data_IF_955968135252
#
_entry.id   IF_955968135252
#
_cell.length_a   1.000
_cell.length_b   1.000
_cell.length_c   1.000
_cell.angle_alpha   90.00
_cell.angle_beta   90.00
_cell.angle_gamma   90.00
#
_symmetry.space_group_name_H-M   'P 1'
#
loop_
_entity.id
_entity.type
_entity.pdbx_description
1 polymer ?
#
# COMPACT_ATOMS: atom_id res chain seq x y z
N UNK A 1 19.88 7.16 18.32
CA UNK A 1 19.87 8.42 17.04
C UNK A 1 19.60 9.75 18.17
N UNK A 2 18.84 9.95 19.70
CA UNK A 2 18.42 10.88 19.85
C UNK A 2 20.33 11.24 20.43
N UNK A 3 20.64 10.40 21.08
CA UNK A 3 22.31 11.01 21.37
C UNK A 3 23.16 11.41 19.76
N UNK A 4 23.25 10.70 18.86
CA UNK A 4 23.25 10.97 17.33
C UNK A 4 23.05 12.42 17.49
N UNK A 5 22.01 12.71 17.59
CA UNK A 5 21.42 14.40 17.34
C UNK A 5 22.13 15.28 18.39
N UNK A 6 22.61 14.73 19.66
CA UNK A 6 22.88 15.87 20.25
C UNK A 6 24.14 15.91 20.32
N UNK A 7 24.79 15.26 19.80
CA UNK A 7 26.18 14.79 19.40
C UNK A 7 26.98 15.77 18.19
N UNK A 8 25.45 15.73 17.30
CA UNK A 8 25.30 16.96 15.89
C UNK A 8 24.99 17.85 16.28
N UNK A 9 24.34 18.32 17.14
CA UNK A 9 24.36 19.66 17.43
C UNK A 9 25.33 20.53 18.24
N UNK A 10 26.05 19.79 18.95
CA UNK A 10 27.28 20.57 19.65
C UNK A 10 28.42 20.22 18.63
N UNK A 11 28.53 19.29 18.26
CA UNK A 11 30.06 19.35 16.97
C UNK A 11 30.06 19.17 15.82
N UNK A 12 28.73 19.08 15.35
CA UNK A 12 28.38 18.82 13.57
C UNK A 12 28.83 18.13 13.50
N UNK A 13 28.75 16.54 14.21
CA UNK A 13 29.76 15.69 13.86
C UNK A 13 28.64 14.82 13.33
N UNK A 14 28.65 13.75 12.82
CA UNK A 14 27.42 13.13 11.77
C UNK A 14 27.49 11.81 12.34
N UNK A 15 26.31 11.23 12.98
CA UNK A 15 26.38 9.77 13.65
C UNK A 15 26.69 8.64 12.28
N UNK A 16 28.09 8.19 12.89
CA UNK A 16 28.41 6.82 11.83
C UNK A 16 27.62 5.60 12.09
N UNK A 17 26.58 5.23 10.99
CA UNK A 17 25.96 3.99 11.19
C UNK A 17 26.60 2.86 10.90
N UNK A 18 26.10 1.66 11.79
CA UNK A 18 27.03 0.45 11.26
C UNK A 18 25.85 0.17 10.18
N UNK A 19 26.33 -1.11 9.72
CA UNK A 19 25.51 -1.52 8.42
C UNK A 19 24.05 -2.29 9.12
N UNK A 20 23.62 -2.83 10.51
CA UNK A 20 22.84 -3.45 10.87
C UNK A 20 21.55 -2.44 11.43
N UNK A 21 22.32 -1.15 12.23
CA UNK A 21 21.23 -0.11 12.31
C UNK A 21 20.71 0.71 10.95
N UNK A 22 21.23 0.81 10.42
CA UNK A 22 20.94 1.29 9.02
C UNK A 22 19.80 0.45 8.13
N UNK A 23 19.75 -1.06 8.28
CA UNK A 23 19.11 -2.06 8.26
C UNK A 23 17.59 -1.47 8.54
N UNK A 24 17.63 -1.54 10.19
CA UNK A 24 16.60 -1.50 11.18
C UNK A 24 16.00 -0.51 10.88
N UNK A 25 16.07 0.89 10.85
CA UNK A 25 15.95 2.05 10.03
C UNK A 25 14.98 1.97 8.51
N UNK A 26 15.66 1.60 7.73
CA UNK A 26 15.20 1.37 6.56
C UNK A 26 14.25 0.17 6.86
N UNK A 27 13.83 -1.05 7.37
CA UNK A 27 12.84 -2.16 7.50
C UNK A 27 11.77 -1.43 8.48
N UNK A 28 11.87 -0.75 9.23
CA UNK A 28 10.99 -0.15 10.20
C UNK A 28 10.06 0.99 9.07
N UNK A 29 11.12 1.86 8.54
CA UNK A 29 10.33 2.96 7.21
C UNK A 29 9.71 2.19 6.63
N UNK A 30 10.25 1.10 5.78
CA UNK A 30 9.55 0.33 4.59
C UNK A 30 8.42 -0.12 5.54
N UNK A 31 7.94 -0.78 6.60
CA UNK A 31 7.20 -1.06 6.94
C UNK A 31 6.09 -0.50 7.55
N UNK A 32 6.11 0.74 7.74
CA UNK A 32 4.95 1.87 7.87
C UNK A 32 5.27 2.03 6.68
N UNK A 33 5.50 2.64 5.88
CA UNK A 33 5.32 3.09 4.04
C UNK A 33 4.40 2.15 3.44
N UNK A 34 4.51 0.64 3.86
CA UNK A 34 3.57 -0.16 3.42
C UNK A 34 2.33 -0.17 3.41
N UNK A 35 2.10 -0.36 5.28
CA UNK A 35 0.95 -0.17 5.82
C UNK A 35 0.10 1.42 5.08
N UNK A 36 0.61 2.56 4.81
CA UNK A 36 -0.15 3.50 3.87
C UNK A 36 -0.01 3.39 2.51
N UNK A 37 0.47 2.56 1.78
CA UNK A 37 0.60 2.64 0.28
C UNK A 37 1.79 1.34 -0.26
N UNK A 38 1.41 0.08 -0.52
CA UNK A 38 2.21 -0.88 -1.25
C UNK A 38 3.47 -0.41 -2.31
N UNK A 39 3.16 0.61 -2.90
CA UNK A 39 3.57 0.85 -4.39
C UNK A 39 3.83 2.59 -4.39
N UNK A 40 4.83 2.89 -2.90
CA UNK A 40 4.90 4.61 -3.30
C UNK A 40 5.89 4.81 -4.39
N UNK A 41 5.37 6.23 -4.82
CA UNK A 41 5.85 7.11 -5.81
C UNK A 41 7.39 7.49 -5.35
N UNK A 42 8.36 8.00 -6.12
CA UNK A 42 9.31 8.42 -6.23
C UNK A 42 9.48 9.58 -5.36
N UNK A 43 8.60 10.63 -5.43
CA UNK A 43 7.92 11.87 -4.23
C UNK A 43 7.58 11.41 -3.24
N UNK A 44 6.19 10.34 -2.89
CA UNK A 44 6.32 9.74 -1.32
C UNK A 44 7.88 9.07 -0.88
N UNK A 45 8.50 8.68 -1.83
CA UNK A 45 9.89 8.23 -0.91
C UNK A 45 10.93 9.21 -0.37
N UNK A 46 10.99 10.26 -0.85
CA UNK A 46 11.61 11.19 -1.09
C UNK A 46 11.58 12.27 0.01
N UNK A 47 9.91 12.49 0.12
CA UNK A 47 8.98 13.14 1.67
C UNK A 47 9.29 12.24 2.85
N UNK A 48 9.62 10.90 3.00
CA UNK A 48 10.25 10.05 4.14
C UNK A 48 11.34 10.43 4.08
N UNK A 49 12.22 10.49 2.81
CA UNK A 49 13.76 10.65 3.22
C UNK A 49 14.07 11.61 4.10
N UNK A 50 13.64 12.64 3.59
CA UNK A 50 13.72 14.06 3.82
C UNK A 50 13.09 14.24 5.46
N UNK A 51 11.90 13.64 5.97
CA UNK A 51 11.50 14.06 7.39
C UNK A 51 12.81 12.96 7.84
N UNK A 52 12.65 12.08 7.40
CA UNK A 52 14.06 11.35 8.64
C UNK A 52 15.10 11.89 8.73
N UNK A 53 15.84 13.03 7.67
CA UNK A 53 17.02 13.95 8.38
C UNK A 53 16.33 14.98 8.91
N UNK A 54 15.47 15.47 8.60
CA UNK A 54 15.21 16.63 9.49
C UNK A 54 14.81 16.10 10.68
N UNK A 55 14.21 15.30 11.11
CA UNK A 55 13.74 14.68 12.62
C UNK A 55 14.98 14.21 13.40
N UNK A 56 16.10 14.04 12.60
CA UNK A 56 17.10 13.07 13.08
C UNK A 56 18.27 13.64 11.61
N UNK A 57 18.90 14.54 12.52
CA UNK A 57 19.69 15.70 11.48
C UNK A 57 21.27 14.96 11.47
N UNK A 58 21.35 14.25 12.63
CA UNK A 58 22.75 13.55 12.47
C UNK A 58 22.75 11.80 11.52
N UNK A 59 21.89 11.63 10.58
CA UNK A 59 21.90 11.27 9.98
C UNK A 59 22.09 11.74 8.40
N UNK A 60 22.02 13.17 8.22
CA UNK A 60 22.25 14.11 7.38
C UNK A 60 23.89 13.47 6.50
N UNK A 61 23.45 12.92 5.20
CA UNK A 61 24.87 12.36 4.49
C UNK A 61 25.98 13.65 3.96
N UNK A 62 26.77 13.35 4.69
CA UNK A 62 28.18 14.13 4.50
C UNK A 62 28.35 14.70 3.08
N UNK A 63 28.35 16.14 2.17
CA UNK A 63 28.55 16.54 0.71
C UNK A 63 27.25 16.05 -0.14
N UNK A 64 26.37 15.53 0.64
CA UNK A 64 25.04 15.82 -0.06
C UNK A 64 24.13 17.10 0.26
N UNK A 65 23.53 17.74 -1.04
CA UNK A 65 22.94 19.25 -1.48
C UNK A 65 21.69 19.26 -0.78
N UNK A 66 20.81 18.16 -0.98
CA UNK A 66 19.78 17.92 0.07
C UNK A 66 20.02 17.19 1.52
N UNK A 67 21.45 15.74 1.84
CA UNK A 67 21.46 15.58 2.99
C UNK A 67 20.54 14.01 2.82
N UNK A 68 19.74 13.89 1.64
CA UNK A 68 18.06 12.63 2.46
C UNK A 68 18.46 12.00 1.36
N UNK A 69 19.42 12.49 -0.09
CA UNK A 69 19.23 11.21 -1.21
C UNK A 69 19.70 10.28 -1.19
N UNK A 70 20.81 9.55 -0.92
CA UNK A 70 20.93 8.39 -0.42
C UNK A 70 19.96 7.69 0.55
N UNK A 71 19.61 8.00 1.67
CA UNK A 71 18.46 7.53 2.75
C UNK A 71 17.34 7.41 1.34
N UNK A 72 16.71 8.39 0.56
CA UNK A 72 16.00 8.25 -0.68
C UNK A 72 15.99 6.72 -1.52
N UNK A 73 17.25 6.57 -1.90
CA UNK A 73 17.69 5.55 -2.90
C UNK A 73 17.55 4.28 -1.83
N UNK A 74 18.17 4.10 -0.82
CA UNK A 74 18.17 3.02 0.28
C UNK A 74 16.74 2.00 0.38
N UNK A 75 15.69 3.62 0.31
CA UNK A 75 14.44 2.99 0.84
C UNK A 75 13.94 2.86 -0.12
N UNK A 76 14.04 3.11 -1.45
CA UNK A 76 13.28 2.61 -2.99
C UNK A 76 13.78 1.22 -2.70
N UNK A 77 15.07 0.44 -2.70
CA UNK A 77 15.15 -0.42 -2.68
C UNK A 77 14.68 -2.00 -1.57
N UNK A 78 15.07 -0.56 -0.81
CA UNK A 78 14.08 -1.55 0.70
C UNK A 78 12.88 -1.80 0.84
N UNK A 79 12.23 -0.90 0.05
CA UNK A 79 10.53 -1.22 -0.76
C UNK A 79 10.35 -2.15 -1.77
N UNK A 80 11.16 -2.48 -2.17
CA UNK A 80 11.32 -3.04 -3.18
C UNK A 80 11.33 -4.73 -2.74
N UNK A 81 12.30 -5.22 -1.83
CA UNK A 81 12.36 -5.88 -0.83
C UNK A 81 11.52 -6.41 -0.13
N UNK A 82 11.24 -5.23 0.51
CA UNK A 82 9.49 -5.39 1.88
C UNK A 82 8.59 -6.14 0.58
N UNK A 83 8.37 -5.36 -0.20
CA UNK A 83 6.91 -5.78 -1.01
C UNK A 83 7.48 -7.19 -1.20
N UNK A 84 8.68 -7.64 -2.28
CA UNK A 84 9.09 -9.32 -2.11
C UNK A 84 9.08 -9.72 -0.85
N UNK A 85 8.87 -9.52 0.14
CA UNK A 85 8.45 -10.28 1.95
C UNK A 85 7.45 -10.85 2.14
N UNK A 86 6.51 -9.47 1.60
CA UNK A 86 5.50 -9.18 1.91
C UNK A 86 4.49 -10.50 0.93
N UNK A 87 4.90 -10.21 -0.65
CA UNK A 87 4.49 -11.18 -1.46
C UNK A 87 4.46 -12.53 -1.48
N UNK A 88 5.70 -12.97 -0.43
CA UNK A 88 5.97 -14.27 -0.51
C UNK A 88 5.33 -14.84 1.13
N UNK A 89 5.09 -13.66 1.80
CA UNK A 89 3.79 -14.07 3.25
C UNK A 89 2.40 -14.22 2.88
N UNK A 90 2.16 -14.36 1.17
CA UNK A 90 0.38 -14.35 0.51
C UNK A 90 -0.04 -12.94 0.16
N UNK A 91 0.45 -11.94 0.71
CA UNK A 91 -0.21 -10.63 0.63
C UNK A 91 -1.20 -10.39 -0.82
N UNK A 92 -2.57 -10.16 -0.86
CA UNK A 92 -3.15 -10.55 -2.02
C UNK A 92 -2.67 -9.06 -2.93
N UNK A 93 -2.76 -7.91 -2.48
CA UNK A 93 -2.51 -6.89 -2.76
C UNK A 93 -1.48 -6.63 -3.56
N UNK A 94 -0.15 -7.56 -3.27
CA UNK A 94 1.26 -7.70 -4.02
C UNK A 94 1.11 -9.33 -5.25
N UNK A 95 0.52 -10.12 -4.77
CA UNK A 95 0.13 -11.37 -5.29
C UNK A 95 -0.53 -11.15 -6.96
N UNK A 96 -1.70 -10.34 -6.77
CA UNK A 96 -2.41 -10.25 -8.30
C UNK A 96 -1.54 -9.31 -9.15
N UNK A 97 -0.31 -8.55 -8.54
CA UNK A 97 0.51 -7.90 -9.24
C UNK A 97 2.18 -8.90 -9.36
N UNK A 98 2.01 -9.78 -9.00
CA UNK A 98 3.10 -10.63 -9.11
C UNK A 98 2.71 -11.10 -10.53
N UNK A 99 3.69 -11.01 -11.71
CA UNK A 99 3.52 -10.96 -12.95
C UNK A 99 3.04 -12.59 -13.52
N UNK A 100 4.24 -12.68 -14.78
CA UNK A 100 3.99 -13.91 -15.27
C UNK A 100 4.83 -14.78 -14.46
N UNK A 101 4.50 -15.93 -15.25
CA UNK A 101 4.77 -17.45 -14.51
C UNK A 101 6.80 -17.17 -14.55
N UNK A 102 7.22 -17.54 -13.50
CA UNK A 102 7.73 -17.32 -12.93
C UNK A 102 8.74 -18.45 -12.21
N UNK A 103 9.92 -19.30 -11.51
CA UNK A 103 10.27 -20.41 -11.14
C UNK A 103 9.98 -19.74 -9.74
N UNK A 104 9.57 -19.06 -9.30
CA UNK A 104 9.12 -18.72 -8.13
C UNK A 104 7.73 -18.58 -7.75
N UNK A 105 7.01 -18.64 -9.20
CA UNK A 105 5.14 -18.87 -9.30
C UNK A 105 4.93 -19.42 -10.74
N UNK A 106 5.68 -20.96 -10.53
CA UNK A 106 4.97 -21.35 -11.88
C UNK A 106 3.53 -21.72 -12.36
N UNK A 107 2.45 -21.49 -11.64
CA UNK A 107 0.68 -21.84 -11.51
C UNK A 107 0.66 -20.10 -12.21
N UNK A 108 1.12 -19.30 -12.59
CA UNK A 108 0.67 -18.13 -13.18
C UNK A 108 0.76 -18.06 -14.47
N UNK A 109 0.20 -17.48 -15.34
CA UNK A 109 -0.19 -17.35 -16.78
C UNK A 109 1.10 -16.99 -17.09
N UNK A 110 1.15 -17.68 -18.80
CA UNK A 110 2.39 -17.75 -19.61
C UNK A 110 2.54 -15.94 -20.03
N UNK A 111 4.32 -15.25 -20.41
CA UNK A 111 4.31 -14.16 -20.41
C UNK A 111 3.78 -13.46 -21.68
N UNK A 112 2.78 -14.26 -22.09
CA UNK A 112 2.30 -13.67 -23.45
C UNK A 112 0.52 -13.10 -23.37
N UNK A 113 0.44 -12.92 -21.75
CA UNK A 113 -1.07 -12.09 -21.87
C UNK A 113 -0.41 -10.64 -21.96
N UNK A 114 -1.19 -9.79 -22.79
CA UNK A 114 -0.81 -8.72 -23.31
C UNK A 114 -0.56 -7.17 -22.49
N UNK A 115 -0.48 -7.64 -21.38
CA UNK A 115 -0.10 -6.33 -20.23
C UNK A 115 1.49 -7.20 -19.87
N UNK A 116 2.60 -6.08 -20.27
CA UNK A 116 3.86 -6.05 -20.57
C UNK A 116 4.67 -5.84 -18.92
N UNK A 117 3.70 -4.75 -18.29
CA UNK A 117 3.97 -4.67 -16.77
C UNK A 117 3.22 -3.38 -16.58
N UNK A 118 1.94 -4.25 -15.68
CA UNK A 118 1.25 -3.01 -14.96
C UNK A 118 2.35 -2.11 -14.33
N UNK A 119 2.67 -0.52 -14.86
CA UNK A 119 3.85 0.16 -13.87
C UNK A 119 3.16 0.98 -12.24
N UNK A 120 1.64 0.24 -12.53
CA UNK A 120 1.29 0.90 -11.14
C UNK A 120 -0.87 0.03 -10.82
N UNK A 121 -0.36 -0.27 -9.71
CA UNK A 121 -1.70 -1.43 -9.02
C UNK A 121 -3.14 -0.76 -9.94
N UNK A 122 -2.95 0.16 -10.87
CA UNK A 122 -4.15 0.30 -11.33
C UNK A 122 -4.83 0.18 -12.28
N UNK A 123 -4.56 -1.48 -12.62
CA UNK A 123 -5.50 -1.93 -13.43
C UNK A 123 -5.93 -3.70 -12.12
N UNK A 124 -4.76 -3.46 -11.42
CA UNK A 124 -4.95 -5.14 -10.11
C UNK A 124 -4.81 -4.69 -8.96
N UNK A 125 -5.42 -3.56 -8.39
CA UNK A 125 -5.42 -3.06 -6.96
C UNK A 125 -6.50 -4.05 -5.92
N UNK A 126 -5.88 -4.77 -5.04
CA UNK A 126 -6.58 -6.15 -4.55
C UNK A 126 -6.09 -5.80 -2.65
N UNK A 127 -6.86 -4.44 -2.37
CA UNK A 127 -6.27 -4.44 -0.74
C UNK A 127 -7.07 -5.69 -0.06
N UNK A 128 -6.03 -5.88 0.80
CA UNK A 128 -6.33 -6.68 2.10
C UNK A 128 -7.98 -6.29 2.90
N UNK A 129 -8.59 -7.16 3.58
CA UNK A 129 -9.59 -6.85 4.80
C UNK A 129 -8.91 -5.53 5.76
N UNK A 130 -10.09 -4.72 6.11
CA UNK A 130 -9.66 -3.87 7.32
C UNK A 130 -9.69 -4.84 8.84
N UNK A 131 -8.73 -4.34 9.66
CA UNK A 131 -8.61 -5.17 10.72
C UNK A 131 -9.61 -5.90 11.45
N UNK A 132 -9.48 -6.97 11.34
CA UNK A 132 -10.54 -7.72 12.00
C UNK A 132 -11.54 -7.95 11.55
N UNK A 133 -12.15 -7.27 9.95
CA UNK A 133 -12.95 -7.86 9.37
C UNK A 133 -12.51 -9.44 8.19
N UNK A 134 -13.18 -10.21 7.98
CA UNK A 134 -13.37 -11.59 7.02
C UNK A 134 -14.33 -11.50 6.00
N UNK A 135 -14.18 -12.31 5.14
CA UNK A 135 -15.17 -12.38 3.95
C UNK A 135 -17.06 -12.45 4.84
N UNK A 136 -16.97 -13.11 4.97
CA UNK A 136 -18.60 -12.93 5.97
C UNK A 136 -18.76 -12.07 6.57
N UNK A 137 -18.26 -11.18 7.42
CA UNK A 137 -18.63 -10.05 7.81
C UNK A 137 -18.45 -8.61 6.94
N UNK A 138 -18.04 -8.94 6.21
CA UNK A 138 -18.01 -8.02 4.85
C UNK A 138 -19.12 -8.00 4.22
N UNK A 139 -19.75 -9.18 4.14
CA UNK A 139 -21.22 -9.56 2.97
C UNK A 139 -22.12 -9.53 3.44
N UNK A 140 -21.86 -9.59 5.13
CA UNK A 140 -23.00 -9.25 5.77
C UNK A 140 -23.08 -7.65 6.03
N UNK A 141 -22.32 -6.90 5.95
CA UNK A 141 -22.60 -5.26 5.42
C UNK A 141 -23.13 -4.93 4.15
N UNK A 142 -22.20 -5.25 3.22
CA UNK A 142 -22.91 -5.44 1.73
C UNK A 142 -24.62 -5.68 1.66
N UNK A 143 -24.98 -6.45 2.37
CA UNK A 143 -26.29 -6.72 2.50
C UNK A 143 -26.85 -5.50 3.14
N UNK A 144 -26.60 -5.09 4.33
CA UNK A 144 -26.99 -3.70 5.13
C UNK A 144 -27.21 -2.71 4.07
N UNK A 145 -26.11 -2.77 3.21
CA UNK A 145 -25.88 -1.35 2.38
C UNK A 145 -27.14 -1.63 1.32
N UNK A 146 -27.14 -2.57 0.71
CA UNK A 146 -28.50 -3.12 -0.35
C UNK A 146 -29.85 -2.57 0.70
N UNK A 147 -29.97 -2.87 1.92
CA UNK A 147 -30.95 -2.51 2.50
C UNK A 147 -31.16 -1.16 2.82
N UNK A 148 -29.97 -0.20 3.44
CA UNK A 148 -30.27 0.93 3.43
C UNK A 148 -30.61 1.62 2.35
N UNK A 149 -30.07 0.78 0.84
CA UNK A 149 -30.54 2.01 -0.53
C UNK A 149 -31.84 1.98 -0.40
N UNK A 150 -32.40 0.70 0.25
CA UNK A 150 -34.35 0.19 -0.36
C UNK A 150 -34.97 1.64 0.70
N UNK A 151 -34.41 1.76 1.42
CA UNK A 151 -34.98 2.84 2.32
C UNK A 151 -35.92 4.08 1.77
N UNK A 152 -36.93 4.75 1.79
CA UNK A 152 -37.04 5.35 1.34
C UNK A 152 -36.77 7.30 2.19
N UNK A 153 -36.26 7.06 3.34
CA UNK A 153 -35.42 7.80 3.51
C UNK A 153 -33.97 7.14 3.68
N UNK A 154 -33.09 7.48 3.20
CA UNK A 154 -31.15 7.37 2.94
C UNK A 154 -30.51 7.50 3.69
N UNK A 155 -29.83 7.13 4.74
CA UNK A 155 -29.15 7.73 5.19
C UNK A 155 -27.41 7.40 4.59
N UNK A 156 -27.07 8.71 3.96
CA UNK A 156 -26.04 9.17 2.88
C UNK A 156 -24.67 8.89 3.40
N UNK A 157 -24.94 9.16 4.39
CA UNK A 157 -23.33 9.03 5.52
C UNK A 157 -22.88 7.62 5.76
N UNK A 158 -24.27 6.78 6.29
CA UNK A 158 -24.24 5.62 6.78
C UNK A 158 -23.65 4.54 5.60
N UNK A 159 -24.25 4.89 4.48
CA UNK A 159 -24.28 4.47 2.99
C UNK A 159 -22.56 4.57 2.77
N UNK A 160 -21.70 5.91 2.54
CA UNK A 160 -20.17 6.36 2.30
C UNK A 160 -19.37 5.01 3.35
N UNK A 161 -19.74 5.31 4.51
CA UNK A 161 -18.94 4.43 5.31
C UNK A 161 -18.63 3.10 5.25
N UNK A 162 -20.10 2.68 4.90
CA UNK A 162 -20.33 1.28 4.63
C UNK A 162 -19.82 0.76 3.56
N UNK A 163 -19.72 2.04 2.50
CA UNK A 163 -19.26 1.69 1.01
C UNK A 163 -17.43 1.49 0.93
N UNK A 164 -17.04 2.42 2.13
CA UNK A 164 -15.59 2.59 2.24
C UNK A 164 -15.18 1.25 3.09
N UNK A 165 -15.69 0.60 3.76
CA UNK A 165 -15.37 -0.63 4.38
C UNK A 165 -15.60 -1.59 3.84
N UNK A 166 -16.40 -2.35 3.02
CA UNK A 166 -17.15 -3.01 1.92
C UNK A 166 -16.17 -3.00 0.82
N UNK A 167 -15.07 -1.81 0.56
CA UNK A 167 -14.62 -1.45 -0.34
C UNK A 167 -13.23 -2.60 -1.11
N UNK A 168 -12.66 -3.44 0.04
CA UNK A 168 -11.88 -4.26 -0.46
C UNK A 168 -12.79 -5.73 -0.95
N UNK A 169 -13.91 -5.91 -0.46
CA UNK A 169 -15.10 -6.99 -0.48
C UNK A 169 -15.12 -6.86 -2.48
N UNK A 170 -15.36 -6.04 -2.50
CA UNK A 170 -15.96 -5.31 -3.67
C UNK A 170 -14.58 -5.06 -4.77
N UNK A 171 -13.44 -5.01 -4.25
CA UNK A 171 -13.03 -5.08 -5.15
C UNK A 171 -12.10 -6.04 -5.98
N UNK A 172 -12.24 -7.19 -4.83
CA UNK A 172 -12.21 -8.91 -4.90
C UNK A 172 -13.21 -9.30 -6.07
N UNK A 173 -14.01 -9.17 -5.86
CA UNK A 173 -15.05 -9.50 -6.62
C UNK A 173 -14.82 -9.03 -8.14
N UNK A 174 -14.64 -7.51 -8.44
CA UNK A 174 -14.10 -7.34 -9.58
C UNK A 174 -13.14 -7.90 -9.85
N UNK A 175 -11.90 -7.86 -9.51
CA UNK A 175 -10.71 -8.38 -10.15
C UNK A 175 -10.78 -10.22 -10.36
N UNK A 176 -11.18 -10.99 -8.85
CA UNK A 176 -11.36 -12.38 -9.13
C UNK A 176 -12.32 -13.30 -10.21
N UNK A 177 -13.77 -12.57 -10.08
CA UNK A 177 -14.84 -13.29 -10.46
C UNK A 177 -14.85 -12.62 -11.87
N UNK A 178 -14.86 -11.63 -12.71
CA UNK A 178 -14.79 -10.17 -13.54
C UNK A 178 -16.23 -10.40 -13.82
N UNK A 179 -17.13 -10.11 -13.03
CA UNK A 179 -18.62 -10.43 -13.54
C UNK A 179 -19.11 -9.49 -14.30
N UNK A 180 -20.19 -9.54 -15.54
CA UNK A 180 -20.72 -8.73 -16.47
C UNK A 180 -21.20 -7.52 -15.52
N UNK A 181 -21.21 -6.56 -15.95
CA UNK A 181 -21.80 -4.99 -15.50
C UNK A 181 -23.34 -5.12 -14.96
N UNK A 182 -23.73 -5.49 -15.53
CA UNK A 182 -24.84 -5.82 -14.87
C UNK A 182 -25.16 -6.45 -13.55
N UNK A 183 -24.49 -7.58 -13.32
CA UNK A 183 -24.20 -8.47 -12.06
C UNK A 183 -23.82 -7.90 -11.27
N UNK A 184 -22.80 -6.92 -11.58
CA UNK A 184 -21.73 -6.22 -10.41
C UNK A 184 -22.68 -4.76 -10.09
N UNK A 185 -23.52 -4.67 -10.69
CA UNK A 185 -24.44 -3.49 -10.29
C UNK A 185 -26.11 -3.85 -9.36
N UNK A 186 -26.08 -5.31 -9.38
CA UNK A 186 -27.13 -5.56 -9.16
C UNK A 186 -26.53 -6.22 -7.58
N UNK A 187 -25.05 -6.37 -7.30
CA UNK A 187 -24.36 -6.81 -6.19
C UNK A 187 -24.13 -5.65 -5.47
N UNK A 188 -23.52 -4.20 -5.89
CA UNK A 188 -23.56 -2.75 -5.71
C UNK A 188 -24.43 -1.94 -5.78
N UNK A 189 -25.73 -2.08 -5.45
CA UNK A 189 -26.64 -1.00 -6.23
C UNK A 189 -25.98 0.30 -5.72
N UNK A 190 -25.28 0.60 -4.77
CA UNK A 190 -24.85 1.97 -4.17
C UNK A 190 -23.67 3.05 -5.76
N UNK A 191 -23.31 1.85 -6.59
CA UNK A 191 -22.61 2.41 -7.81
C UNK A 191 -23.04 3.00 -8.83
N UNK A 192 -24.74 2.67 -8.97
CA UNK A 192 -25.57 3.75 -9.45
C UNK A 192 -25.53 5.19 -9.04
N UNK A 193 -25.54 5.37 -7.67
CA UNK A 193 -25.78 6.86 -6.94
C UNK A 193 -24.49 7.82 -7.56
N UNK A 194 -24.98 8.92 -8.09
CA UNK A 194 -24.01 9.73 -8.56
C UNK A 194 -23.05 9.89 -6.95
N UNK A 195 -21.93 10.49 -7.35
CA UNK A 195 -20.63 10.68 -5.93
C UNK A 195 -21.04 12.46 -6.05
N UNK A 196 -21.66 13.41 -4.60
CA UNK A 196 -21.33 14.15 -4.84
C UNK A 196 -19.66 15.03 -4.95
#
# INVERSE_FOLDING_TARGET
LREGNAEFEKNKKYLQLTRDVKHDILEKLASEMYGYKAYPSDKEIAVVAEALVLKYPCLKEAGSETGWNGWKNSLKFKMGNYRSKMRRAGCPEITVNAGKRSRMNPDNESSHSNIKRPKRAEVNFLPNFPQGENPSTLEQLRQKVVDEIKKAEKNLQLIKKMMQTTFALRRQTIVKTCPPVKELLELWPTLKMESE
#
